data_IF_417713137287
#
_entry.id   IF_417713137287
#
_cell.length_a   1.000
_cell.length_b   1.000
_cell.length_c   1.000
_cell.angle_alpha   90.00
_cell.angle_beta   90.00
_cell.angle_gamma   90.00
#
_symmetry.space_group_name_H-M   'P 1'
#
loop_
_entity.id
_entity.type
_entity.pdbx_description
1 polymer ?
#
# COMPACT_ATOMS: atom_id res chain seq x y z
N UNK A 1 20.84 27.69 0.41
CA UNK A 1 20.78 29.21 0.16
C UNK A 1 21.56 29.96 2.03
N UNK A 2 22.43 28.95 2.21
CA UNK A 2 23.39 28.94 3.19
C UNK A 2 24.64 29.53 3.02
N UNK A 3 24.86 28.57 1.89
CA UNK A 3 26.41 28.61 1.32
C UNK A 3 26.14 29.54 0.16
N UNK A 4 25.55 30.05 -0.41
CA UNK A 4 24.78 30.92 -1.52
C UNK A 4 24.82 32.35 -0.80
N UNK A 5 24.33 32.32 0.51
CA UNK A 5 24.82 33.69 0.99
C UNK A 5 25.89 34.08 1.80
N UNK A 6 26.50 33.15 2.00
CA UNK A 6 28.24 32.99 2.69
C UNK A 6 28.80 33.27 1.25
N UNK A 7 28.81 32.88 0.24
CA UNK A 7 29.18 33.28 -0.69
C UNK A 7 29.47 34.80 -1.41
N UNK A 8 27.96 35.11 -1.14
CA UNK A 8 27.57 36.41 -1.77
C UNK A 8 27.91 37.60 -0.38
N UNK A 9 28.22 37.35 0.97
CA UNK A 9 29.11 38.24 2.10
C UNK A 9 30.20 37.83 2.10
N UNK A 10 31.45 37.54 1.12
CA UNK A 10 32.64 37.15 1.57
C UNK A 10 33.16 36.43 2.84
N UNK A 11 32.30 35.21 3.10
CA UNK A 11 33.06 34.44 4.61
C UNK A 11 34.08 33.78 4.30
N UNK A 12 34.52 33.23 5.18
CA UNK A 12 35.81 32.98 5.09
C UNK A 12 35.99 31.06 4.73
N UNK A 13 37.36 31.11 3.78
CA UNK A 13 37.12 29.50 2.86
C UNK A 13 36.74 28.57 3.89
N UNK A 14 37.31 28.31 5.12
CA UNK A 14 36.65 27.06 5.99
C UNK A 14 35.44 27.36 6.05
N UNK A 15 34.26 28.44 6.10
CA UNK A 15 33.06 28.37 6.74
C UNK A 15 32.06 27.52 5.58
N UNK A 16 32.94 28.01 4.36
CA UNK A 16 32.34 27.38 2.96
C UNK A 16 32.36 25.78 3.35
N UNK A 17 33.69 25.48 3.55
CA UNK A 17 34.00 23.84 3.60
C UNK A 17 33.03 23.20 4.66
N UNK A 18 32.97 23.74 5.75
CA UNK A 18 32.28 22.93 7.01
C UNK A 18 30.74 23.26 6.43
N UNK A 19 30.11 24.33 5.61
CA UNK A 19 28.29 23.81 5.08
C UNK A 19 28.47 23.06 4.02
N UNK A 20 29.55 23.07 3.46
CA UNK A 20 29.77 21.92 2.04
C UNK A 20 29.39 20.18 2.51
N UNK A 21 30.51 20.43 3.58
CA UNK A 21 30.53 18.96 4.34
C UNK A 21 29.43 18.23 4.82
N UNK A 22 29.06 19.35 5.79
CA UNK A 22 27.29 19.46 6.33
C UNK A 22 26.22 18.55 5.27
N UNK A 23 26.56 19.93 4.25
CA UNK A 23 25.31 19.48 3.42
C UNK A 23 25.70 18.18 2.69
N UNK A 24 27.28 17.81 2.56
CA UNK A 24 27.30 16.35 1.48
C UNK A 24 26.75 15.16 2.72
N UNK A 25 27.17 15.15 3.82
CA UNK A 25 27.01 13.99 4.86
C UNK A 25 24.95 14.33 4.66
N UNK A 26 23.99 15.42 4.90
CA UNK A 26 23.28 15.42 4.95
C UNK A 26 22.11 14.64 3.87
N UNK A 27 22.95 14.81 2.77
CA UNK A 27 22.71 14.32 1.56
C UNK A 27 22.80 12.27 1.35
N UNK A 28 23.91 12.21 1.65
CA UNK A 28 24.31 10.95 2.08
C UNK A 28 23.26 9.94 2.96
N UNK A 29 23.20 10.38 4.16
CA UNK A 29 22.26 10.31 5.03
C UNK A 29 20.97 10.06 4.97
N UNK A 30 20.13 10.92 4.00
CA UNK A 30 18.68 10.85 3.39
C UNK A 30 18.84 9.61 2.44
N UNK A 31 19.94 9.21 1.37
CA UNK A 31 19.55 8.34 0.80
C UNK A 31 19.90 6.58 1.63
N UNK A 32 20.59 6.80 2.06
CA UNK A 32 21.47 5.79 2.75
C UNK A 32 21.72 5.98 4.47
N UNK A 33 20.72 5.80 5.90
CA UNK A 33 21.05 6.32 6.66
C UNK A 33 22.00 5.59 7.84
N UNK A 34 22.55 4.50 6.98
CA UNK A 34 23.38 3.13 7.53
C UNK A 34 24.83 3.97 6.99
N UNK A 35 24.94 4.85 6.85
CA UNK A 35 25.79 4.51 5.74
C UNK A 35 27.73 4.44 7.10
N UNK A 36 28.82 3.75 7.22
CA UNK A 36 29.57 3.80 8.13
C UNK A 36 30.31 5.15 7.75
N UNK A 37 31.14 4.98 8.34
CA UNK A 37 32.08 6.38 8.99
C UNK A 37 31.42 7.74 8.85
N UNK A 38 30.81 8.30 9.26
CA UNK A 38 29.85 9.36 9.80
C UNK A 38 30.91 9.59 11.32
N UNK A 39 31.59 10.81 11.91
CA UNK A 39 31.60 11.15 12.62
C UNK A 39 30.42 11.45 14.03
N UNK A 40 30.81 10.63 15.03
CA UNK A 40 29.50 10.91 15.88
C UNK A 40 28.96 11.88 16.46
N UNK A 41 29.81 13.07 16.15
CA UNK A 41 29.90 14.80 16.26
C UNK A 41 28.39 14.50 15.29
N UNK A 42 28.88 14.32 14.06
CA UNK A 42 27.66 14.74 13.32
C UNK A 42 26.37 13.95 12.59
N UNK A 43 26.40 12.54 13.35
CA UNK A 43 25.62 11.64 13.49
C UNK A 43 23.99 12.28 13.92
N UNK A 44 22.83 11.53 13.86
CA UNK A 44 21.63 12.36 13.71
C UNK A 44 21.21 11.98 15.28
N UNK A 45 21.07 12.40 16.12
CA UNK A 45 20.58 11.89 17.71
C UNK A 45 19.21 10.70 17.37
N UNK A 46 18.33 10.39 16.48
CA UNK A 46 17.57 9.36 16.17
C UNK A 46 17.90 9.16 14.44
N UNK A 47 18.09 7.66 14.56
CA UNK A 47 18.50 6.96 13.24
C UNK A 47 17.14 7.36 12.81
N UNK A 48 17.57 7.97 11.08
CA UNK A 48 16.49 8.23 9.98
C UNK A 48 16.38 6.91 9.59
N UNK A 49 15.03 6.58 8.71
CA UNK A 49 14.89 5.95 7.46
C UNK A 49 15.66 6.18 6.14
N UNK A 50 16.52 6.41 5.81
CA UNK A 50 16.80 6.65 4.38
C UNK A 50 16.06 5.95 3.45
N UNK A 51 16.20 6.14 1.66
CA UNK A 51 15.12 5.77 0.95
C UNK A 51 15.39 4.11 0.83
N UNK A 52 16.84 3.87 0.83
CA UNK A 52 17.69 2.33 1.26
C UNK A 52 17.00 1.85 1.89
N UNK A 53 16.47 2.41 3.07
CA UNK A 53 16.21 1.54 3.99
C UNK A 53 14.55 0.95 3.99
N UNK A 54 14.35 2.13 3.51
CA UNK A 54 12.81 1.99 2.76
C UNK A 54 12.41 0.84 1.93
N UNK A 55 13.43 0.75 1.27
CA UNK A 55 13.26 -0.18 -0.44
C UNK A 55 13.29 -1.89 0.08
N UNK A 56 14.70 -1.97 0.89
CA UNK A 56 15.07 -3.17 1.55
C UNK A 56 14.88 -3.62 2.83
N UNK A 57 14.84 -4.81 2.97
CA UNK A 57 14.79 -5.74 4.55
C UNK A 57 12.92 -6.10 4.29
N UNK A 58 12.76 -7.01 5.33
CA UNK A 58 11.27 -7.59 5.57
C UNK A 58 10.26 -6.89 5.02
N UNK A 59 10.49 -5.56 5.99
CA UNK A 59 8.98 -4.94 5.84
C UNK A 59 9.19 -3.29 4.68
N UNK A 60 10.63 -3.74 4.09
CA UNK A 60 10.92 -2.67 2.75
C UNK A 60 9.55 -2.80 1.80
N UNK A 61 10.06 -2.05 0.76
CA UNK A 61 9.00 -1.69 -0.36
C UNK A 61 8.76 -2.93 -1.30
N UNK A 62 9.91 -3.57 -1.67
CA UNK A 62 9.93 -4.55 -2.83
C UNK A 62 9.35 -5.70 -1.75
N UNK A 63 10.13 -5.91 -1.04
CA UNK A 63 9.67 -7.61 -0.50
C UNK A 63 8.06 -7.22 0.09
N UNK A 64 7.30 -6.33 1.37
CA UNK A 64 6.52 -6.25 1.58
C UNK A 64 5.39 -5.65 0.70
N UNK A 65 5.55 -5.13 -0.54
CA UNK A 65 4.36 -4.21 -1.28
C UNK A 65 4.56 -4.89 -2.51
N UNK A 66 5.38 -4.88 -2.92
CA UNK A 66 6.01 -5.86 -4.27
C UNK A 66 5.04 -7.17 -4.65
N UNK A 67 6.36 -7.74 -3.47
CA UNK A 67 6.37 -9.56 -3.28
C UNK A 67 5.15 -9.86 -2.18
N UNK A 68 4.52 -9.05 -1.94
CA UNK A 68 3.24 -9.52 -0.57
C UNK A 68 2.50 -8.13 -0.22
N UNK A 69 2.12 -7.88 -1.20
CA UNK A 69 0.39 -7.26 -1.10
C UNK A 69 -0.37 -7.09 -0.51
N UNK A 70 -1.36 -6.66 0.87
CA UNK A 70 -2.51 -6.54 0.98
C UNK A 70 -3.63 -6.74 -0.14
N UNK A 71 -4.55 -7.53 -0.59
CA UNK A 71 -5.62 -7.64 -1.67
C UNK A 71 -6.79 -7.54 -1.56
N UNK A 72 -7.97 -6.51 -1.61
CA UNK A 72 -9.10 -6.56 -1.47
C UNK A 72 -9.77 -8.13 -2.33
N UNK A 73 -11.16 -8.13 -1.83
CA UNK A 73 -12.17 -8.96 -2.17
C UNK A 73 -11.79 -10.42 -1.65
N UNK A 74 -10.67 -10.24 -0.15
CA UNK A 74 -10.81 -11.82 0.39
C UNK A 74 -11.23 -11.77 1.74
N UNK A 75 -11.78 -12.70 2.21
CA UNK A 75 -11.95 -13.08 3.37
C UNK A 75 -11.46 -14.65 4.30
N UNK A 76 -11.12 -14.54 5.36
CA UNK A 76 -10.26 -15.17 6.65
C UNK A 76 -11.51 -15.91 7.66
N UNK A 77 -11.80 -16.61 7.97
CA UNK A 77 -12.63 -17.46 9.05
C UNK A 77 -11.92 -18.83 9.59
N UNK A 78 -11.94 -19.45 10.72
CA UNK A 78 -11.92 -21.01 11.06
C UNK A 78 -12.35 -21.93 10.00
N UNK A 79 -11.88 -22.58 10.23
CA UNK A 79 -12.03 -23.97 9.28
C UNK A 79 -12.77 -24.81 10.22
N UNK A 80 -14.11 -25.57 10.24
CA UNK A 80 -14.59 -26.84 10.32
C UNK A 80 -14.37 -27.82 9.98
N UNK A 81 -14.81 -29.16 9.88
CA UNK A 81 -15.16 -30.44 9.27
C UNK A 81 -16.32 -30.43 8.80
N UNK A 82 -16.89 -30.58 7.14
CA UNK A 82 -18.23 -31.40 7.25
C UNK A 82 -18.03 -31.93 6.59
N UNK A 83 -18.65 -33.59 6.35
CA UNK A 83 -18.77 -34.70 5.59
C UNK A 83 -19.70 -34.89 4.79
N UNK A 84 -20.71 -33.88 4.97
CA UNK A 84 -21.71 -33.85 3.64
C UNK A 84 -21.21 -33.13 2.13
N UNK A 85 -20.23 -32.16 2.29
CA UNK A 85 -19.47 -31.21 1.09
C UNK A 85 -18.69 -31.81 0.30
N UNK A 86 -19.07 -31.55 -1.04
CA UNK A 86 -18.02 -32.85 -2.18
C UNK A 86 -16.66 -31.87 -1.46
N UNK A 87 -15.33 -32.67 -2.42
CA UNK A 87 -13.79 -32.48 -2.37
C UNK A 87 -13.64 -31.42 -2.61
N UNK A 88 -14.85 -30.77 -3.79
CA UNK A 88 -13.94 -29.41 -4.62
C UNK A 88 -15.00 -28.68 -3.78
N UNK A 89 -15.87 -28.58 -2.86
CA UNK A 89 -16.59 -26.99 -2.45
C UNK A 89 -16.32 -27.04 -0.76
N UNK A 90 -16.44 -26.00 -0.80
CA UNK A 90 -15.87 -25.15 0.43
C UNK A 90 -17.51 -23.98 1.32
N UNK A 91 -17.97 -24.85 2.46
CA UNK A 91 -18.62 -23.45 3.32
C UNK A 91 -18.66 -22.65 3.37
N UNK A 92 -19.48 -21.34 2.84
CA UNK A 92 -19.26 -19.92 3.08
C UNK A 92 -20.04 -19.28 3.88
N UNK A 93 -19.33 -18.81 5.43
CA UNK A 93 -20.50 -18.19 5.70
C UNK A 93 -21.49 -17.15 4.97
N UNK A 94 -22.98 -17.00 5.59
CA UNK A 94 -23.49 -16.34 4.61
C UNK A 94 -23.18 -14.21 4.80
N UNK A 95 -22.55 -14.00 6.34
CA UNK A 95 -22.41 -13.04 6.17
C UNK A 95 -20.69 -12.51 5.57
N UNK A 96 -20.23 -13.58 5.39
CA UNK A 96 -18.91 -12.89 4.40
C UNK A 96 -19.68 -13.19 2.61
N UNK A 97 -20.17 -14.03 1.96
CA UNK A 97 -21.16 -14.22 0.71
C UNK A 97 -21.81 -12.69 0.67
N UNK A 98 -22.44 -12.21 1.79
CA UNK A 98 -23.47 -10.98 1.28
C UNK A 98 -22.14 -9.84 1.24
N UNK A 99 -20.87 -9.86 1.76
CA UNK A 99 -19.69 -8.77 1.57
C UNK A 99 -18.90 -8.95 0.64
N UNK A 100 -18.78 -9.97 0.11
CA UNK A 100 -18.06 -10.47 -1.12
C UNK A 100 -18.77 -10.33 -2.16
N UNK A 101 -18.01 -9.09 -3.25
CA UNK A 101 -18.92 -9.34 -4.58
C UNK A 101 -17.71 -9.58 -5.58
N UNK A 102 -19.08 -10.24 -6.96
CA UNK A 102 -17.85 -10.24 -7.84
C UNK A 102 -18.64 -9.27 -8.84
N UNK A 103 -17.79 -8.72 -9.99
CA UNK A 103 -18.63 -7.89 -11.17
C UNK A 103 -18.62 -9.12 -12.21
N UNK A 104 -20.39 -8.93 -12.57
CA UNK A 104 -20.33 -9.74 -13.66
C UNK A 104 -21.05 -8.47 -14.47
N UNK A 105 -20.58 -8.81 -15.85
CA UNK A 105 -21.13 -7.83 -16.75
C UNK A 105 -22.97 -8.35 -17.40
N UNK A 106 -23.53 -7.65 -17.44
CA UNK A 106 -25.21 -7.49 -18.02
C UNK A 106 -25.00 -8.03 -19.48
N UNK A 107 -25.57 -9.52 -19.92
CA UNK A 107 -25.81 -9.48 -21.10
C UNK A 107 -27.24 -9.94 -21.04
N UNK A 108 -27.59 -10.23 -22.31
CA UNK A 108 -29.05 -10.59 -22.88
C UNK A 108 -29.58 -12.51 -21.68
N UNK A 109 -28.72 -12.76 -21.75
CA UNK A 109 -28.93 -13.89 -21.18
C UNK A 109 -29.17 -14.21 -19.55
N UNK A 110 -28.27 -13.13 -18.74
CA UNK A 110 -28.18 -13.59 -17.32
C UNK A 110 -29.04 -11.29 -16.73
N UNK A 111 -29.73 -10.96 -17.95
CA UNK A 111 -30.72 -9.51 -17.37
C UNK A 111 -31.33 -10.24 -16.60
N UNK A 112 -32.09 -11.11 -16.56
CA UNK A 112 -33.80 -11.07 -15.51
C UNK A 112 -33.18 -11.58 -14.10
N UNK A 113 -32.09 -12.22 -13.93
CA UNK A 113 -30.56 -12.64 -13.19
C UNK A 113 -30.25 -11.88 -12.40
N UNK A 114 -30.12 -10.89 -12.77
CA UNK A 114 -29.41 -9.35 -12.48
C UNK A 114 -30.32 -8.55 -11.95
N UNK A 115 -31.31 -8.39 -12.84
CA UNK A 115 -32.52 -7.33 -12.31
C UNK A 115 -33.06 -8.70 -10.68
N UNK A 116 -33.54 -9.26 -10.64
CA UNK A 116 -33.45 -9.62 -9.42
C UNK A 116 -32.88 -9.60 -8.25
N UNK A 117 -31.64 -9.91 -8.37
CA UNK A 117 -30.60 -9.88 -7.65
C UNK A 117 -30.49 -8.60 -7.47
N UNK A 118 -30.35 -7.39 -7.74
CA UNK A 118 -30.69 -5.49 -7.79
C UNK A 118 -32.33 -5.75 -6.60
N UNK A 119 -33.39 -6.00 -7.15
CA UNK A 119 -34.36 -5.96 -6.44
C UNK A 119 -33.93 -6.33 -5.00
N UNK A 120 -33.29 -7.49 -4.96
CA UNK A 120 -32.80 -8.47 -3.60
C UNK A 120 -32.52 -7.15 -3.03
N UNK A 121 -31.44 -6.45 -3.16
CA UNK A 121 -30.18 -5.54 -2.33
C UNK A 121 -29.53 -6.12 -1.57
N UNK A 122 -28.84 -5.67 -0.70
CA UNK A 122 -27.75 -5.71 -0.57
C UNK A 122 -27.34 -7.05 0.98
N UNK A 123 -28.63 -6.58 1.73
CA UNK A 123 -29.04 -7.41 3.04
C UNK A 123 -29.34 -8.15 2.71
N UNK A 124 -30.26 -9.30 2.03
CA UNK A 124 -30.90 -10.42 1.64
C UNK A 124 -30.57 -10.96 0.32
N UNK A 125 -28.97 -12.17 0.84
CA UNK A 125 -28.83 -12.93 -0.05
C UNK A 125 -29.77 -14.01 -0.93
N UNK A 126 -30.06 -14.06 -2.09
CA UNK A 126 -28.89 -14.02 -3.33
C UNK A 126 -28.74 -12.11 -3.54
N UNK A 127 -28.22 -11.51 -3.50
CA UNK A 127 -28.78 -10.01 -3.54
C UNK A 127 -27.20 -9.33 -4.38
N UNK A 128 -27.20 -8.35 -4.54
CA UNK A 128 -26.20 -6.93 -5.31
C UNK A 128 -26.37 -5.67 -4.34
N UNK A 129 -24.78 -5.57 -4.74
CA UNK A 129 -24.34 -4.29 -3.63
C UNK A 129 -24.27 -2.98 -4.76
N UNK A 130 -23.66 -3.30 -5.68
CA UNK A 130 -23.54 -1.86 -6.57
C UNK A 130 -23.52 -2.31 -8.44
N UNK A 131 -24.28 -1.15 -8.55
CA UNK A 131 -24.24 -1.38 -10.41
C UNK A 131 -23.53 -0.57 -10.92
N UNK A 132 -23.07 -0.44 -11.68
CA UNK A 132 -22.02 0.25 -12.60
C UNK A 132 -22.30 0.30 -13.69
N UNK A 133 -22.68 1.43 -14.00
CA UNK A 133 -23.19 2.14 -15.83
C UNK A 133 -21.92 1.80 -17.10
N UNK A 134 -22.20 1.83 -18.16
CA UNK A 134 -21.29 1.87 -19.00
C UNK A 134 -20.71 3.20 -19.22
N UNK A 135 -19.26 3.48 -18.52
CA UNK A 135 -18.54 4.64 -18.75
C UNK A 135 -18.74 5.83 -17.41
N UNK A 136 -19.29 5.53 -16.45
CA UNK A 136 -18.95 5.49 -15.27
C UNK A 136 -17.46 5.27 -14.57
N UNK A 137 -16.44 6.12 -13.86
CA UNK A 137 -15.89 5.17 -13.23
C UNK A 137 -16.37 4.69 -12.05
N UNK A 138 -15.72 2.98 -11.77
CA UNK A 138 -16.11 3.21 -10.00
C UNK A 138 -15.74 3.61 -8.98
N UNK A 139 -16.63 4.29 -8.53
CA UNK A 139 -16.81 4.66 -7.44
C UNK A 139 -16.56 3.62 -5.58
N UNK A 140 -15.45 3.44 -5.47
CA UNK A 140 -15.02 2.87 -4.14
C UNK A 140 -16.17 3.06 -3.17
#
# INVERSE_FOLDING_TARGET
DVIKKHKQSGASVNMYQEGWDFLQLQTALYINSELSGVPLAMMPKKPGRGLVQRLKGKQGRFRGNLSGKRVDFSSRTVISPDPNLEIDQVGVPMHIAKILTFPERVIQANIQIMKKLIINGPENWPGANYVQQKGSAFKK
#
